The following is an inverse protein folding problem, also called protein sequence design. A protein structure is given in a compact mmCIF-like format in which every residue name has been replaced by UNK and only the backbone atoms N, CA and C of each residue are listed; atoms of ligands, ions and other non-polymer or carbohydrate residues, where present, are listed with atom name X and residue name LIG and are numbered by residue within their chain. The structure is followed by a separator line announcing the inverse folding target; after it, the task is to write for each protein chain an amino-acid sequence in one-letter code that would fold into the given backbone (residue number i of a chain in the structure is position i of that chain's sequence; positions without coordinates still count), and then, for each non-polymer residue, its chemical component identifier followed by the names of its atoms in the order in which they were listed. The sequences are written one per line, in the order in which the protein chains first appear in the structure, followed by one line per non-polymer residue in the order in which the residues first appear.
data_IF_274209604783
#
_entry.id   IF_274209604783
#
_cell.length_a   1.000
_cell.length_b   1.000
_cell.length_c   1.000
_cell.angle_alpha   90.00
_cell.angle_beta   90.00
_cell.angle_gamma   90.00
#
_symmetry.space_group_name_H-M   'P 1'
#
loop_
_entity.id
_entity.type
_entity.pdbx_description
1 polymer ?
#
# COMPACT_ATOMS: atom_id res chain seq x y z
N UNK A 1 -8.48 -11.16 8.60
CA UNK A 1 -7.66 -10.25 8.03
C UNK A 1 -6.39 -9.99 8.66
N UNK A 2 -5.69 -9.83 8.35
CA UNK A 2 -4.75 -9.32 9.23
C UNK A 2 -3.71 -8.25 8.29
N UNK A 3 -2.85 -7.41 8.56
CA UNK A 3 -1.22 -6.58 7.94
C UNK A 3 0.07 -7.71 8.78
N UNK A 4 0.40 -7.85 7.87
CA UNK A 4 2.44 -8.51 8.17
C UNK A 4 3.31 -7.68 7.60
N UNK A 5 4.60 -7.52 8.02
CA UNK A 5 5.66 -6.66 7.18
C UNK A 5 5.72 -7.62 5.81
N UNK A 6 6.28 -7.27 4.98
CA UNK A 6 6.81 -7.92 3.90
C UNK A 6 7.81 -8.54 4.53
N UNK A 7 8.12 -9.78 3.72
CA UNK A 7 9.17 -11.18 3.89
C UNK A 7 9.54 -11.49 2.59
N UNK A 8 11.07 -12.02 2.56
CA UNK A 8 11.22 -13.30 1.41
C UNK A 8 10.29 -13.41 0.66
N UNK A 9 9.37 -14.53 1.47
CA UNK A 9 8.67 -14.93 0.76
C UNK A 9 7.38 -14.75 -0.23
N UNK A 10 7.37 -13.25 -0.39
CA UNK A 10 6.39 -12.84 -0.88
C UNK A 10 6.79 -12.09 -2.25
N UNK A 11 7.93 -12.99 -2.77
CA UNK A 11 8.30 -12.78 -4.22
C UNK A 11 7.52 -12.94 -4.95
N UNK A 12 6.54 -13.74 -5.07
CA UNK A 12 5.46 -14.05 -6.07
C UNK A 12 4.62 -13.02 -6.29
N UNK A 13 4.00 -12.77 -4.78
CA UNK A 13 2.87 -11.78 -4.89
C UNK A 13 3.77 -10.41 -5.05
N UNK A 14 5.23 -9.92 -5.44
CA UNK A 14 5.59 -8.53 -5.94
C UNK A 14 5.48 -8.68 -7.18
N UNK A 15 5.85 -9.69 -7.84
CA UNK A 15 5.72 -10.46 -9.43
C UNK A 15 4.31 -10.37 -9.84
N UNK A 16 3.49 -10.66 -9.38
CA UNK A 16 1.81 -10.74 -9.65
C UNK A 16 1.56 -9.00 -9.63
N UNK A 17 1.95 -8.60 -8.87
CA UNK A 17 1.40 -7.01 -8.54
C UNK A 17 2.18 -5.68 -9.39
N UNK A 18 3.48 -6.35 -9.41
CA UNK A 18 4.68 -5.50 -10.44
C UNK A 18 4.97 -5.80 -11.35
N UNK A 19 4.59 -6.73 -12.05
CA UNK A 19 5.05 -7.11 -13.20
C UNK A 19 3.94 -7.40 -14.61
N UNK A 20 3.13 -7.44 -13.92
CA UNK A 20 1.33 -7.65 -14.33
C UNK A 20 1.12 -5.88 -15.61
N UNK A 21 0.84 -6.42 -16.61
CA UNK A 21 0.98 -4.71 -17.35
C UNK A 21 -0.71 -4.13 -17.32
N UNK A 22 -1.76 -5.03 -16.77
CA UNK A 22 -2.95 -4.79 -16.26
C UNK A 22 -3.13 -4.49 -15.11
N UNK A 23 -2.29 -4.74 -13.97
CA UNK A 23 -2.18 -4.19 -12.94
C UNK A 23 -1.60 -2.52 -12.54
N UNK A 24 -0.47 -2.54 -13.50
CA UNK A 24 0.28 -1.71 -13.93
C UNK A 24 -0.20 -0.79 -14.91
N UNK A 25 -0.69 -0.83 -15.56
CA UNK A 25 -1.56 0.12 -16.37
C UNK A 25 -1.40 1.80 -16.09
N UNK A 26 -1.97 1.99 -15.12
CA UNK A 26 -2.06 3.67 -14.69
C UNK A 26 -0.51 3.86 -13.93
N UNK A 27 0.30 3.06 -13.14
CA UNK A 27 1.07 3.19 -12.59
C UNK A 27 2.86 3.54 -12.80
N UNK A 28 2.85 3.71 -14.08
CA UNK A 28 4.03 4.18 -15.10
C UNK A 28 4.44 2.62 -15.72
N UNK A 29 3.77 1.62 -15.99
CA UNK A 29 3.97 0.53 -16.67
C UNK A 29 4.66 -0.52 -15.67
N UNK A 30 4.67 -1.63 -16.01
CA UNK A 30 4.67 -3.20 -15.60
C UNK A 30 6.58 -3.15 -15.24
N UNK A 31 7.05 -3.28 -14.16
CA UNK A 31 8.61 -3.75 -13.75
C UNK A 31 8.90 -4.91 -14.25
N UNK A 32 10.31 -4.82 -14.55
CA UNK A 32 11.10 -6.31 -14.84
C UNK A 32 10.82 -7.39 -14.16
N UNK A 33 10.86 -8.29 -14.40
CA UNK A 33 11.08 -9.47 -13.79
C UNK A 33 12.22 -9.71 -13.11
N UNK A 34 13.31 -8.89 -13.77
CA UNK A 34 14.64 -9.30 -13.08
C UNK A 34 14.72 -7.75 -12.10
N UNK A 35 15.34 -8.41 -11.02
CA UNK A 35 15.74 -7.08 -10.22
C UNK A 35 14.17 -7.21 -8.94
N UNK A 36 12.84 -7.52 -9.51
CA UNK A 36 12.09 -8.07 -8.42
C UNK A 36 12.70 -8.72 -6.79
N UNK A 37 13.46 -9.56 -7.23
CA UNK A 37 13.80 -10.37 -5.91
C UNK A 37 14.54 -9.50 -4.45
N UNK A 38 16.23 -8.78 -5.67
CA UNK A 38 16.47 -7.76 -4.72
C UNK A 38 15.83 -6.66 -4.53
N UNK A 39 14.86 -6.17 -5.00
CA UNK A 39 13.74 -5.12 -4.49
C UNK A 39 12.89 -6.27 -2.91
N UNK A 40 12.02 -7.31 -3.40
CA UNK A 40 11.73 -7.71 -2.03
C UNK A 40 12.54 -7.73 -0.67
N UNK A 41 14.14 -8.34 -0.80
CA UNK A 41 14.78 -8.24 0.25
C UNK A 41 14.86 -6.86 0.66
N UNK A 42 15.61 -5.70 -0.31
CA UNK A 42 15.30 -4.56 0.33
C UNK A 42 14.21 -4.03 1.31
N UNK A 43 12.98 -4.14 0.43
CA UNK A 43 11.73 -3.73 1.18
C UNK A 43 11.61 -4.17 2.54
N UNK A 44 11.94 -6.06 3.11
CA UNK A 44 11.88 -6.70 3.85
C UNK A 44 13.18 -6.08 4.87
N UNK A 45 14.21 -5.80 4.46
CA UNK A 45 14.94 -5.00 4.96
C UNK A 45 14.96 -3.91 6.17
N UNK A 46 13.92 -2.20 5.30
CA UNK A 46 13.28 -2.06 5.82
C UNK A 46 11.87 -1.99 6.52
N UNK A 47 11.44 -2.80 6.05
CA UNK A 47 10.20 -2.85 7.18
C UNK A 47 10.97 -3.35 8.24
N UNK A 48 11.32 -4.53 8.67
CA UNK A 48 12.26 -5.16 9.96
C UNK A 48 12.94 -4.21 10.48
N UNK A 49 13.60 -3.11 9.60
CA UNK A 49 14.33 -1.95 10.49
C UNK A 49 13.25 -0.91 10.77
N UNK A 50 12.39 -0.84 10.32
CA UNK A 50 11.56 0.37 10.92
C UNK A 50 11.25 1.15 10.15
N UNK A 51 11.91 1.43 9.00
CA UNK A 51 12.50 2.83 8.41
C UNK A 51 11.15 2.85 7.01
N UNK A 52 10.19 1.94 6.27
CA UNK A 52 9.81 1.68 5.87
C UNK A 52 8.43 1.16 6.59
N UNK A 53 6.92 1.75 5.87
CA UNK A 53 5.83 0.80 6.32
C UNK A 53 5.55 0.10 5.44
N UNK A 54 5.74 -1.48 5.26
CA UNK A 54 5.65 -2.00 4.27
C UNK A 54 4.85 -3.47 4.72
N UNK A 55 3.36 -3.60 3.90
CA UNK A 55 2.65 -4.38 4.94
C UNK A 55 1.98 -5.16 4.03
N UNK A 56 2.15 -6.76 3.77
CA UNK A 56 1.18 -7.41 3.21
C UNK A 56 -0.43 -7.75 3.72
N UNK A 57 -1.15 -7.97 2.89
CA UNK A 57 -2.50 -8.07 3.07
C UNK A 57 -2.64 -9.25 3.21
N UNK A 58 -3.06 -10.06 4.39
CA UNK A 58 -3.64 -11.44 4.68
C UNK A 58 -5.33 -11.91 4.72
N UNK A 59 -5.83 -12.08 4.37
CA UNK A 59 -7.31 -11.84 3.96
C UNK A 59 -8.14 -12.67 5.20
N UNK A 60 -7.35 -13.92 5.07
CA UNK A 60 -8.07 -14.89 6.19
C UNK A 60 -6.99 -15.10 6.67
N UNK A 61 -6.84 -15.17 8.21
CA UNK A 61 -6.00 -16.18 9.64
C UNK A 61 -5.56 -17.19 9.40
N UNK A 62 -6.70 -18.18 8.63
CA UNK A 62 -6.81 -19.08 8.63
C UNK A 62 -5.78 -19.88 7.33
N UNK A 63 -5.18 -18.70 6.16
CA UNK A 63 -4.31 -19.29 5.09
C UNK A 63 -3.02 -18.08 5.32
N UNK A 64 -2.42 -18.36 5.71
CA UNK A 64 -1.85 -17.10 6.17
C UNK A 64 -0.21 -16.92 5.09
N UNK A 65 -0.71 -17.57 4.13
CA UNK A 65 0.59 -17.66 2.99
C UNK A 65 0.16 -16.82 1.92
N UNK A 66 -1.39 -16.90 1.96
CA UNK A 66 -2.06 -16.26 1.07
C UNK A 66 -2.19 -15.14 1.08
N UNK A 67 -1.60 -14.20 0.26
CA UNK A 67 -1.70 -12.81 0.15
C UNK A 67 -2.38 -12.11 -0.79
N UNK A 68 -2.97 -11.14 -0.59
CA UNK A 68 -4.27 -10.30 -1.29
C UNK A 68 -3.91 -8.94 -2.24
N UNK A 69 -2.62 -8.82 -1.20
CA UNK A 69 -2.14 -7.61 -1.46
C UNK A 69 -1.02 -6.79 -0.70
N UNK A 70 -0.65 -5.75 -1.30
CA UNK A 70 0.05 -5.08 -0.24
C UNK A 70 -0.51 -3.76 -0.10
N UNK A 71 -0.44 -2.93 1.46
CA UNK A 71 -0.18 -1.20 1.39
C UNK A 71 1.29 -0.96 1.86
N UNK A 72 1.34 0.14 1.50
CA UNK A 72 2.57 0.77 2.21
C UNK A 72 2.39 2.63 2.42
N UNK A 73 3.20 2.68 3.21
CA UNK A 73 3.43 3.84 4.03
C UNK A 73 4.79 4.34 3.70
N UNK A 74 5.67 5.22 2.64
CA UNK A 74 6.34 5.79 2.50
C UNK A 74 6.69 7.40 2.84
N UNK A 75 7.74 8.20 2.99
CA UNK A 75 7.66 9.64 3.29
C UNK A 75 9.25 10.08 2.38
N UNK A 76 8.83 11.00 1.93
CA UNK A 76 9.64 11.52 0.97
C UNK A 76 9.70 13.18 0.96
N UNK A 77 10.86 13.87 0.64
CA UNK A 77 10.81 15.21 0.34
C UNK A 77 10.69 15.46 -0.82
N UNK A 78 9.77 16.98 -0.41
CA UNK A 78 9.55 17.17 -1.98
C UNK A 78 9.27 18.71 -1.83
N UNK A 79 9.91 19.60 -2.26
CA UNK A 79 9.79 21.27 -2.57
C UNK A 79 10.42 21.59 -0.95
N UNK A 80 11.45 20.93 0.12
CA UNK A 80 11.64 21.10 1.07
C UNK A 80 10.63 20.80 2.49
N UNK A 81 9.92 19.95 1.90
CA UNK A 81 8.41 19.94 2.72
C UNK A 81 8.73 18.05 2.84
N UNK A 82 8.17 18.02 3.87
CA UNK A 82 8.17 16.09 4.48
C UNK A 82 6.83 15.85 3.52
N UNK A 83 7.08 14.72 3.10
CA UNK A 83 5.36 14.37 2.63
C UNK A 83 5.41 12.65 2.74
N UNK A 84 3.81 12.72 3.29
CA UNK A 84 3.85 10.92 3.57
C UNK A 84 2.78 10.57 2.72
N UNK A 85 2.85 9.34 1.43
CA UNK A 85 2.35 9.32 0.63
C UNK A 85 1.76 7.43 1.29
N UNK A 86 0.54 6.92 1.19
CA UNK A 86 -0.14 5.60 1.01
C UNK A 86 -0.58 5.55 -0.06
N UNK A 87 0.40 4.14 -0.28
CA UNK A 87 -0.36 3.48 -1.65
C UNK A 87 -0.80 1.79 -1.34
N UNK A 88 -1.59 1.25 -1.67
CA UNK A 88 -1.83 -0.13 -2.53
C UNK A 88 -2.01 -0.61 -3.06
N UNK A 89 -1.96 -2.01 -3.55
CA UNK A 89 -2.13 -2.69 -4.26
C UNK A 89 -3.42 -4.13 -3.62
N UNK A 90 -4.01 -4.42 -4.85
CA UNK A 90 -5.03 -5.72 -4.81
C UNK A 90 -4.83 -6.52 -5.71
N UNK A 91 -4.70 -7.76 -5.29
CA UNK A 91 -4.38 -8.70 -6.17
C UNK A 91 -5.67 -8.89 -7.47
N UNK A 92 -6.22 -9.36 -8.74
CA UNK A 92 -7.24 -9.20 -9.27
C UNK A 92 -8.58 -9.74 -8.86
N UNK A 93 -7.90 -11.00 -7.97
CA UNK A 93 -9.27 -12.06 -7.42
C UNK A 93 -9.58 -11.87 -6.13
N UNK A 94 -8.49 -10.67 -5.34
CA UNK A 94 -9.30 -10.09 -4.08
C UNK A 94 -9.43 -8.40 -4.40
N UNK A 95 -9.93 -7.98 -5.37
CA UNK A 95 -10.73 -6.90 -5.99
C UNK A 95 -12.47 -7.04 -5.98
N UNK A 96 -12.96 -5.89 -5.54
CA UNK A 96 -14.60 -5.60 -5.72
C UNK A 96 -15.01 -5.89 -4.09
N UNK A 97 -14.23 -6.64 -3.03
CA UNK A 97 -14.32 -6.82 -2.04
C UNK A 97 -14.28 -5.83 -0.90
N UNK A 98 -13.58 -4.94 -0.94
CA UNK A 98 -13.55 -3.59 0.14
C UNK A 98 -11.91 -4.08 0.70
N UNK A 99 -11.23 -4.87 0.43
CA UNK A 99 -9.86 -5.36 0.95
C UNK A 99 -8.79 -4.23 0.88
N UNK A 100 -8.68 -3.24 0.08
CA UNK A 100 -7.84 -2.28 0.64
C UNK A 100 -7.91 -1.42 0.99
N UNK A 101 -9.28 -0.44 1.29
CA UNK A 101 -10.17 0.01 1.75
C UNK A 101 -9.78 -0.46 3.57
N UNK A 102 -9.86 -1.71 3.69
CA UNK A 102 -9.82 -2.20 5.17
C UNK A 102 -8.22 -2.27 5.28
N UNK A 103 -8.09 -2.82 4.47
CA UNK A 103 -6.32 -2.56 4.70
C UNK A 103 -5.61 -1.33 5.09
N UNK A 104 -6.05 -0.07 4.77
CA UNK A 104 -5.58 1.22 5.06
C UNK A 104 -6.20 1.48 6.62
N UNK A 105 -7.66 1.16 6.53
CA UNK A 105 -8.13 1.15 7.27
C UNK A 105 -7.65 0.36 8.92
N UNK A 106 -7.27 -1.06 8.88
CA UNK A 106 -6.70 -1.45 9.66
C UNK A 106 -4.82 -1.25 9.95
N UNK A 107 -4.52 -0.56 9.35
CA UNK A 107 -3.12 -0.04 9.36
C UNK A 107 -2.39 0.44 10.37
N UNK A 108 -3.42 0.76 11.10
CA UNK A 108 -2.96 0.78 12.47
C UNK A 108 -1.51 1.25 12.88
N UNK A 109 -1.42 2.41 13.26
CA UNK A 109 -0.59 3.37 13.70
C UNK A 109 -1.63 4.40 14.52
N UNK A 110 -1.29 4.03 16.07
CA UNK A 110 -1.99 4.47 16.53
C UNK A 110 -1.98 6.59 17.03
N UNK A 111 -1.39 7.10 16.14
CA UNK A 111 -1.27 8.63 15.83
C UNK A 111 -1.98 8.87 14.65
N UNK A 112 -2.33 8.27 13.66
CA UNK A 112 -3.10 8.69 12.59
C UNK A 112 -4.36 7.75 12.29
N UNK A 113 -5.80 8.74 12.66
CA UNK A 113 -6.49 8.72 11.59
C UNK A 113 -8.08 9.42 12.34
N UNK A 114 -8.08 10.75 12.10
CA UNK A 114 -9.24 11.21 12.26
C UNK A 114 -10.09 11.51 11.08
N UNK A 115 -11.43 11.15 10.90
CA UNK A 115 -12.50 11.10 9.38
C UNK A 115 -11.71 10.84 8.50
N UNK A 116 -12.29 9.34 7.73
CA UNK A 116 -12.16 8.95 6.37
C UNK A 116 -13.20 9.63 5.99
N UNK A 117 -13.20 10.65 5.24
CA UNK A 117 -14.29 11.00 4.20
C UNK A 117 -13.51 10.06 2.77
N UNK A 118 -14.60 9.42 1.99
CA UNK A 118 -14.40 8.48 0.91
C UNK A 118 -15.34 9.06 -0.09
N UNK A 119 -14.95 9.96 -0.96
CA UNK A 119 -15.72 10.33 -1.99
C UNK A 119 -15.68 10.01 -3.13
N UNK A 120 -16.59 9.66 -3.85
CA UNK A 120 -16.23 9.34 -5.43
C UNK A 120 -15.79 10.70 -6.26
N UNK A 121 -14.31 10.20 -6.87
CA UNK A 121 -14.00 11.01 -7.59
C UNK A 121 -14.62 11.69 -8.83
N UNK A 122 -15.03 13.36 -9.20
CA UNK A 122 -15.52 13.53 -10.60
C UNK A 122 -14.54 13.40 -11.62
N UNK A 123 -14.80 13.69 -12.35
CA UNK A 123 -13.71 12.97 -14.05
C UNK A 123 -13.05 14.34 -14.08
N UNK A 124 -11.38 14.00 -13.79
CA UNK A 124 -10.02 14.82 -13.46
C UNK A 124 -9.43 13.92 -13.90
N UNK A 125 -7.86 14.76 -14.06
CA UNK A 125 -6.36 14.38 -14.36
C UNK A 125 -6.11 12.97 -13.93
N UNK A 126 -6.33 11.64 -14.49
CA UNK A 126 -5.71 10.42 -14.32
C UNK A 126 -6.49 9.39 -13.35
N UNK A 127 -7.70 9.65 -13.43
CA UNK A 127 -8.81 9.05 -12.30
C UNK A 127 -10.15 8.77 -12.97
N UNK A 128 -10.45 7.92 -12.92
CA UNK A 128 -11.64 6.92 -13.74
C UNK A 128 -12.86 7.03 -12.78
N UNK A 129 -14.20 7.14 -13.55
CA UNK A 129 -15.13 7.57 -12.21
C UNK A 129 -15.64 6.73 -11.10
N UNK A 130 -14.69 5.76 -11.58
CA UNK A 130 -15.19 4.26 -10.19
C UNK A 130 -14.04 4.42 -9.31
N UNK A 131 -13.07 5.61 -9.33
CA UNK A 131 -11.98 5.65 -8.67
C UNK A 131 -12.85 6.37 -7.11
N UNK A 132 -12.00 5.93 -6.12
CA UNK A 132 -12.55 6.61 -5.00
C UNK A 132 -11.27 7.44 -4.41
N UNK A 133 -11.42 8.73 -3.85
CA UNK A 133 -10.65 9.69 -3.10
C UNK A 133 -10.77 9.11 -1.95
N UNK A 134 -9.48 8.95 -1.29
CA UNK A 134 -9.44 8.95 0.25
C UNK A 134 -8.82 9.97 1.18
N UNK A 135 -9.55 10.80 1.39
CA UNK A 135 -8.78 12.31 2.07
C UNK A 135 -9.23 11.58 3.39
N UNK A 136 -7.52 12.07 3.84
CA UNK A 136 -7.29 11.99 5.30
C UNK A 136 -6.32 12.81 5.40
N UNK A 137 -6.35 13.27 6.93
CA UNK A 137 -5.46 14.48 7.35
C UNK A 137 -4.57 13.76 8.64
N UNK A 138 -3.40 14.12 8.41
CA UNK A 138 -2.07 13.45 8.67
C UNK A 138 -1.79 14.82 10.07
N UNK A 139 -2.83 13.93 11.48
CA UNK A 139 -2.54 14.70 13.04
C UNK A 139 -0.80 14.36 13.25
N UNK A 140 -0.07 16.25 12.91
CA UNK A 140 1.18 15.93 13.42
C UNK A 140 1.33 15.62 14.69
N UNK A 141 2.18 14.57 15.21
CA UNK A 141 2.50 14.75 16.73
C UNK A 141 2.75 15.98 17.31
N UNK A 142 1.90 16.35 18.51
CA UNK A 142 2.49 16.76 19.30
C UNK A 142 3.54 17.08 20.48
N UNK A 143 4.80 17.93 19.77
CA UNK A 143 6.20 17.90 20.65
C UNK A 143 5.53 17.67 22.23
N UNK A 144 6.36 16.33 22.61
CA UNK A 144 6.67 16.30 24.11
C UNK A 144 6.59 17.89 24.75
N UNK A 145 5.70 18.75 26.09
CA UNK A 145 6.10 19.36 26.57
C UNK A 145 7.58 19.67 27.16
#
# INVERSE_FOLDING_TARGET
MRLRDVGPADLDAYVRMRCDPVMMAELGGPLPREGIEGKVRRDAGQAAGGTEWIKMIIPDETAPDVVAGSVVLWSHEEGGAQLSEIGWMVLPEFQGRGIGKRAVLDGENGAWLGFVDVCQVGPGKGCRATDVEIEFFLLKEKPEP
#
